data_IF_816735815967
#
_entry.id   IF_816735815967
#
_cell.length_a   1.000
_cell.length_b   1.000
_cell.length_c   1.000
_cell.angle_alpha   90.00
_cell.angle_beta   90.00
_cell.angle_gamma   90.00
#
_symmetry.space_group_name_H-M   'P 1'
#
loop_
_entity.id
_entity.type
_entity.pdbx_description
1 polymer ?
#
# COMPACT_ATOMS: atom_id res chain seq x y z
N UNK A 1 23.14 15.99 -14.96
CA UNK A 1 22.78 14.95 -14.11
C UNK A 1 21.40 14.61 -13.57
N UNK A 2 21.11 13.25 -13.97
CA UNK A 2 19.97 13.21 -13.12
C UNK A 2 20.52 12.23 -11.79
N UNK A 3 20.74 12.60 -10.94
CA UNK A 3 21.31 11.84 -9.97
C UNK A 3 20.68 10.75 -9.44
N UNK A 4 18.97 10.67 -9.37
CA UNK A 4 17.88 9.92 -9.64
C UNK A 4 17.07 9.72 -9.96
N UNK A 5 16.62 8.40 -11.06
CA UNK A 5 15.85 8.49 -11.44
C UNK A 5 15.11 7.09 -11.75
N UNK A 6 14.49 6.25 -12.11
CA UNK A 6 13.96 4.95 -12.78
C UNK A 6 15.27 4.59 -13.56
N UNK A 7 15.45 5.41 -14.48
CA UNK A 7 16.67 4.82 -15.43
C UNK A 7 17.98 4.85 -14.67
N UNK A 8 18.26 5.60 -14.10
CA UNK A 8 19.72 5.68 -13.09
C UNK A 8 19.81 4.26 -12.39
N UNK A 9 18.62 4.09 -11.54
CA UNK A 9 18.41 2.77 -10.65
C UNK A 9 18.74 1.84 -11.73
N UNK A 10 17.89 1.54 -12.76
CA UNK A 10 18.21 0.59 -13.41
C UNK A 10 19.27 0.35 -14.44
N UNK A 11 20.39 1.52 -14.55
CA UNK A 11 21.23 1.26 -15.02
C UNK A 11 22.42 0.49 -13.67
N UNK A 12 22.17 1.13 -12.62
CA UNK A 12 23.24 0.86 -11.11
C UNK A 12 22.93 -0.94 -11.10
N UNK A 13 21.22 -0.92 -11.33
CA UNK A 13 21.18 -2.87 -11.37
C UNK A 13 21.91 -3.43 -12.41
N UNK A 14 22.15 -3.02 -13.56
CA UNK A 14 22.54 -3.47 -15.11
C UNK A 14 24.31 -3.88 -14.44
N UNK A 15 24.65 -2.62 -13.89
CA UNK A 15 26.37 -2.51 -14.02
C UNK A 15 26.67 -3.47 -12.51
N UNK A 16 25.25 -3.74 -11.40
CA UNK A 16 25.77 -4.40 -10.87
C UNK A 16 25.86 -5.93 -11.21
N UNK A 17 25.06 -6.30 -11.82
CA UNK A 17 24.91 -7.63 -12.61
C UNK A 17 26.08 -8.00 -13.36
N UNK A 18 26.82 -7.16 -13.88
CA UNK A 18 27.87 -7.51 -15.12
C UNK A 18 28.75 -7.29 -14.17
N UNK A 19 29.17 -6.99 -12.73
CA UNK A 19 30.42 -7.14 -11.87
C UNK A 19 30.34 -8.37 -11.25
N UNK A 20 29.17 -9.04 -10.86
CA UNK A 20 28.91 -9.63 -9.77
C UNK A 20 28.71 -10.96 -10.00
N UNK A 21 27.51 -11.04 -11.47
CA UNK A 21 27.14 -12.79 -11.41
C UNK A 21 28.11 -13.35 -11.74
N UNK A 22 29.17 -12.82 -12.36
CA UNK A 22 30.06 -13.35 -12.98
C UNK A 22 29.95 -13.60 -14.26
N UNK A 23 29.05 -13.49 -15.32
CA UNK A 23 28.47 -13.83 -16.21
C UNK A 23 27.26 -15.39 -16.33
N UNK A 24 26.94 -15.70 -14.92
CA UNK A 24 25.93 -16.34 -14.80
C UNK A 24 24.80 -16.37 -15.32
N UNK A 25 23.85 -16.88 -15.60
CA UNK A 25 22.37 -16.54 -15.71
C UNK A 25 21.68 -16.06 -15.02
N UNK A 26 20.66 -14.80 -14.93
CA UNK A 26 20.34 -14.05 -14.51
C UNK A 26 18.65 -13.82 -14.24
N UNK A 27 17.92 -14.59 -13.43
CA UNK A 27 16.39 -13.88 -13.55
C UNK A 27 16.36 -12.77 -12.35
N UNK A 28 16.02 -11.52 -13.72
CA UNK A 28 15.37 -10.76 -12.34
C UNK A 28 13.90 -10.86 -11.84
N UNK A 29 13.54 -10.71 -10.46
CA UNK A 29 12.35 -10.51 -9.93
C UNK A 29 12.29 -8.79 -9.84
N UNK A 30 11.38 -8.75 -9.89
CA UNK A 30 10.30 -7.67 -9.89
C UNK A 30 9.14 -6.69 -8.79
N UNK A 31 9.46 -6.68 -7.66
CA UNK A 31 7.95 -6.53 -7.26
C UNK A 31 7.35 -4.91 -6.88
N UNK A 32 6.42 -5.02 -7.15
CA UNK A 32 5.77 -3.56 -6.56
C UNK A 32 6.56 -2.17 -7.69
N UNK A 33 6.87 -0.91 -7.20
CA UNK A 33 7.88 -0.53 -7.58
C UNK A 33 9.27 -1.27 -8.45
N UNK A 34 9.90 -2.07 -8.00
CA UNK A 34 10.55 -2.70 -8.55
C UNK A 34 10.26 -3.42 -10.07
N UNK A 35 8.49 -3.45 -10.43
CA UNK A 35 8.38 -3.60 -11.71
C UNK A 35 8.89 -2.52 -12.89
N UNK A 36 8.62 -1.31 -12.42
CA UNK A 36 8.96 -0.43 -13.03
C UNK A 36 10.48 -0.31 -13.53
N UNK A 37 11.50 -0.68 -12.57
CA UNK A 37 13.05 -0.76 -12.73
C UNK A 37 12.87 -2.32 -13.92
N UNK A 38 12.38 -3.20 -13.65
CA UNK A 38 12.42 -4.71 -14.12
C UNK A 38 11.99 -4.20 -15.70
N UNK A 39 11.13 -3.53 -15.95
CA UNK A 39 10.68 -3.00 -17.21
C UNK A 39 11.69 -1.88 -17.98
N UNK A 40 12.27 -1.48 -17.04
CA UNK A 40 13.49 -0.50 -17.52
C UNK A 40 14.57 -1.30 -18.03
N UNK A 41 15.29 -2.29 -17.14
CA UNK A 41 15.90 -3.43 -17.45
C UNK A 41 15.43 -3.88 -18.82
N UNK A 42 14.42 -3.91 -19.02
CA UNK A 42 13.98 -5.17 -20.34
C UNK A 42 14.27 -3.50 -21.60
N UNK A 43 14.10 -2.96 -21.36
CA UNK A 43 14.80 -1.92 -22.09
C UNK A 43 16.33 -1.43 -22.78
N UNK A 44 17.25 -2.03 -21.15
CA UNK A 44 18.78 -1.62 -21.05
C UNK A 44 19.15 -2.99 -21.60
N UNK A 45 18.56 -4.28 -21.46
CA UNK A 45 19.03 -5.77 -22.47
C UNK A 45 20.04 -5.87 -22.05
N UNK A 46 20.71 -6.02 -20.67
CA UNK A 46 21.98 -6.74 -19.97
C UNK A 46 22.15 -8.26 -20.68
N UNK A 47 22.96 -8.55 -20.82
CA UNK A 47 23.17 -9.81 -21.76
C UNK A 47 22.84 -11.08 -20.53
N UNK A 48 23.71 -10.66 -19.30
CA UNK A 48 23.19 -11.76 -18.04
C UNK A 48 22.17 -11.95 -17.96
N UNK A 49 21.03 -11.36 -18.16
CA UNK A 49 19.74 -11.51 -18.06
C UNK A 49 19.19 -12.50 -18.70
N UNK A 50 18.32 -13.72 -18.42
CA UNK A 50 17.72 -14.62 -19.35
C UNK A 50 16.57 -14.98 -18.61
N UNK A 51 15.85 -13.88 -17.62
CA UNK A 51 14.24 -13.79 -17.61
C UNK A 51 13.94 -12.83 -16.58
N UNK A 52 12.74 -12.47 -16.52
CA UNK A 52 12.06 -11.55 -15.41
C UNK A 52 10.69 -11.96 -15.12
N UNK A 53 10.63 -11.70 -13.84
CA UNK A 53 9.32 -12.15 -12.99
C UNK A 53 9.26 -10.91 -12.16
N UNK A 54 7.78 -10.20 -12.54
CA UNK A 54 7.24 -8.92 -12.01
C UNK A 54 5.80 -9.24 -11.49
N UNK A 55 5.71 -8.92 -10.19
CA UNK A 55 4.61 -9.41 -9.14
C UNK A 55 4.14 -7.79 -8.47
N UNK A 56 2.85 -7.39 -8.46
CA UNK A 56 2.39 -6.51 -8.37
C UNK A 56 2.29 -5.11 -9.47
N UNK A 57 2.51 -5.20 -10.54
CA UNK A 57 2.94 -4.31 -11.36
C UNK A 57 2.96 -2.76 -11.36
N UNK A 58 3.71 -2.35 -11.49
CA UNK A 58 3.70 -0.23 -11.71
C UNK A 58 4.31 -0.75 -12.99
N UNK A 59 3.35 -0.05 -13.88
CA UNK A 59 4.22 0.11 -15.31
C UNK A 59 4.41 1.69 -15.77
N UNK A 60 5.84 2.18 -16.55
CA UNK A 60 5.79 3.18 -16.62
C UNK A 60 5.51 3.62 -17.82
N UNK A 61 4.74 3.32 -18.77
CA UNK A 61 4.15 3.84 -20.33
C UNK A 61 3.28 3.09 -20.67
N UNK A 62 2.17 3.68 -20.93
CA UNK A 62 1.38 3.18 -22.15
C UNK A 62 -0.44 2.26 -22.24
N UNK A 63 -0.33 2.41 -20.49
CA UNK A 63 -2.18 2.17 -20.49
C UNK A 63 -2.69 3.15 -20.24
N UNK A 64 -3.44 3.60 -20.80
CA UNK A 64 -4.95 4.56 -20.37
C UNK A 64 -5.38 4.32 -19.00
N UNK A 65 -4.85 3.12 -18.44
CA UNK A 65 -5.01 3.16 -16.87
C UNK A 65 -3.56 3.14 -16.41
N UNK A 66 -2.48 4.48 -16.17
CA UNK A 66 -1.83 4.32 -15.35
C UNK A 66 -1.82 3.79 -13.66
N UNK A 67 -0.94 2.75 -12.81
CA UNK A 67 -1.12 3.21 -11.42
C UNK A 67 -0.63 4.25 -10.91
N UNK A 68 -1.77 5.02 -11.12
CA UNK A 68 -1.57 6.06 -10.53
C UNK A 68 -1.89 5.67 -8.98
N UNK A 69 -0.59 6.02 -7.97
CA UNK A 69 -0.88 5.66 -6.63
C UNK A 69 -1.96 6.47 -6.19
N UNK A 70 -2.56 7.68 -6.95
CA UNK A 70 -3.55 8.57 -6.16
C UNK A 70 -4.80 7.41 -6.72
N UNK A 71 -4.78 6.56 -7.18
CA UNK A 71 -6.17 5.66 -7.44
C UNK A 71 -5.75 4.22 -6.36
N UNK A 72 -4.91 4.38 -5.11
CA UNK A 72 -4.23 3.08 -4.42
C UNK A 72 -5.97 3.25 -3.62
N UNK A 73 -6.48 4.48 -3.06
CA UNK A 73 -7.19 4.23 -2.20
C UNK A 73 -8.79 3.49 -2.70
N UNK A 74 -9.24 3.99 -3.71
CA UNK A 74 -9.96 3.35 -4.56
C UNK A 74 -9.75 1.53 -5.09
N UNK A 75 -8.53 1.61 -5.59
CA UNK A 75 -8.44 0.25 -5.83
C UNK A 75 -8.58 -1.00 -4.57
N UNK A 76 -7.89 -0.14 -3.34
CA UNK A 76 -8.22 -1.08 -2.16
C UNK A 76 -9.71 -1.12 -1.50
N UNK A 77 -10.60 0.09 -2.15
CA UNK A 77 -12.01 -0.16 -1.64
C UNK A 77 -12.57 -1.21 -1.95
N UNK A 78 -12.12 -1.54 -3.40
CA UNK A 78 -13.21 -3.32 -3.41
C UNK A 78 -12.63 -3.79 -2.93
N UNK A 79 -11.23 -4.47 -2.60
CA UNK A 79 -10.89 -5.34 -1.46
C UNK A 79 -11.29 -5.37 0.04
N UNK A 80 -11.18 -3.72 0.39
CA UNK A 80 -11.95 -3.74 1.42
C UNK A 80 -13.26 -3.90 1.40
N UNK A 81 -13.91 -3.75 0.28
CA UNK A 81 -15.60 -3.99 0.79
C UNK A 81 -15.73 -5.49 0.50
N UNK A 82 -14.80 -6.84 -0.18
CA UNK A 82 -14.65 -7.68 -0.15
C UNK A 82 -14.46 -8.53 0.74
N UNK A 83 -13.39 -7.73 1.86
CA UNK A 83 -13.21 -8.49 2.80
C UNK A 83 -14.28 -8.39 3.88
N UNK A 84 -14.61 -7.01 4.32
CA UNK A 84 -15.89 -7.06 5.01
C UNK A 84 -17.02 -7.40 4.94
N UNK A 85 -17.29 -7.68 3.98
CA UNK A 85 -18.48 -9.21 3.26
C UNK A 85 -18.08 -9.98 3.82
N UNK A 86 -17.14 -10.71 3.70
CA UNK A 86 -16.75 -12.07 4.44
C UNK A 86 -16.64 -11.71 5.74
N UNK A 87 -15.90 -10.96 6.03
CA UNK A 87 -15.93 -10.86 8.11
C UNK A 87 -17.96 -10.88 8.17
N UNK A 88 -18.48 -10.63 7.45
CA UNK A 88 -19.81 -10.49 7.94
C UNK A 88 -20.75 -11.87 7.96
N UNK A 89 -20.39 -12.71 6.92
CA UNK A 89 -20.57 -14.40 6.78
C UNK A 89 -20.21 -15.14 8.36
N UNK A 90 -19.57 -14.42 8.85
CA UNK A 90 -18.94 -14.83 10.91
C UNK A 90 -20.23 -14.53 11.59
N UNK A 91 -21.22 -15.66 12.20
CA UNK A 91 -22.20 -15.01 12.73
C UNK A 91 -21.98 -14.57 14.32
N UNK A 92 -20.58 -14.02 14.65
CA UNK A 92 -20.19 -13.26 15.54
C UNK A 92 -20.61 -11.66 15.20
N UNK A 93 -19.74 -12.24 14.13
CA UNK A 93 -19.65 -10.39 13.59
C UNK A 93 -20.64 -9.72 12.94
N UNK A 94 -21.73 -10.70 12.10
CA UNK A 94 -22.91 -10.17 11.81
C UNK A 94 -23.99 -9.82 13.24
N UNK A 95 -23.57 -10.41 14.03
CA UNK A 95 -24.70 -10.12 15.86
C UNK A 95 -24.63 -8.81 16.37
N UNK A 96 -22.97 -8.24 15.73
CA UNK A 96 -22.56 -7.05 16.67
C UNK A 96 -23.38 -6.01 15.70
N UNK A 97 -22.78 -5.96 14.54
CA UNK A 97 -23.45 -4.81 13.08
C UNK A 97 -24.71 -4.79 12.46
N UNK A 98 -25.85 -5.44 13.24
CA UNK A 98 -27.12 -5.37 12.94
C UNK A 98 -27.95 -4.85 12.21
N UNK A 99 -28.07 -3.37 12.62
CA UNK A 99 -28.49 -2.01 11.92
C UNK A 99 -27.76 -1.84 10.55
N UNK A 100 -26.67 -2.23 10.27
CA UNK A 100 -25.83 -1.08 8.98
C UNK A 100 -24.98 -2.04 8.53
N UNK A 101 -25.07 -3.51 8.87
CA UNK A 101 -23.29 -4.05 8.72
C UNK A 101 -22.33 -3.63 8.80
N UNK A 102 -21.56 -4.37 9.06
CA UNK A 102 -20.27 -4.04 9.49
C UNK A 102 -19.55 -2.78 8.23
N UNK A 103 -19.66 -2.95 7.25
CA UNK A 103 -19.25 -2.38 6.14
C UNK A 103 -20.12 -0.86 6.14
N UNK A 104 -21.09 -1.01 6.50
CA UNK A 104 -22.11 0.26 6.66
C UNK A 104 -22.04 1.40 7.73
N UNK A 105 -21.29 0.26 9.34
CA UNK A 105 -21.22 1.06 9.87
C UNK A 105 -19.67 1.94 10.22
N UNK A 106 -18.91 1.64 9.45
CA UNK A 106 -17.51 1.70 9.16
C UNK A 106 -17.64 3.18 8.34
N UNK A 107 -18.40 2.94 7.08
CA UNK A 107 -18.51 4.19 6.48
C UNK A 107 -19.55 5.24 6.78
N UNK A 108 -20.41 4.75 8.09
CA UNK A 108 -21.05 6.13 8.89
C UNK A 108 -20.06 6.42 9.77
N UNK A 109 -19.64 5.87 10.59
CA UNK A 109 -18.31 6.07 11.66
C UNK A 109 -17.47 7.44 11.16
N UNK A 110 -16.82 6.71 10.06
CA UNK A 110 -15.72 7.75 8.78
C UNK A 110 -17.01 9.06 8.38
N UNK A 111 -17.98 9.55 8.19
CA UNK A 111 -18.67 10.38 7.84
C UNK A 111 -19.01 11.19 9.06
N UNK A 112 -19.22 10.86 10.15
CA UNK A 112 -19.36 11.39 11.46
C UNK A 112 -17.97 11.90 12.25
N UNK A 113 -16.98 11.88 11.79
CA UNK A 113 -15.46 12.01 11.81
C UNK A 113 -15.25 13.31 11.22
N UNK A 114 -15.98 13.20 9.49
CA UNK A 114 -15.74 14.29 8.89
C UNK A 114 -16.84 15.23 9.00
N UNK A 115 -17.64 15.13 9.56
CA UNK A 115 -18.72 16.10 10.17
C UNK A 115 -18.68 17.06 11.14
N UNK A 116 -18.06 16.10 12.08
CA UNK A 116 -17.58 16.36 13.52
C UNK A 116 -16.33 16.00 14.12
N UNK A 117 -15.03 16.92 13.44
CA UNK A 117 -13.76 16.56 13.82
C UNK A 117 -13.30 16.50 15.22
N UNK A 118 -14.16 17.73 15.89
CA UNK A 118 -13.93 17.73 17.22
C UNK A 118 -14.95 17.27 18.50
N UNK A 119 -15.69 16.23 17.67
CA UNK A 119 -16.12 15.15 18.58
C UNK A 119 -15.13 14.66 19.26
N UNK A 120 -15.58 14.38 21.25
CA UNK A 120 -14.50 13.36 21.67
C UNK A 120 -13.62 12.68 21.25
N UNK A 121 -14.38 11.79 20.39
CA UNK A 121 -13.86 10.24 19.93
C UNK A 121 -12.92 10.73 18.82
N UNK A 122 -13.55 12.10 17.76
CA UNK A 122 -12.31 11.74 16.69
C UNK A 122 -11.10 12.42 17.08
N UNK A 123 -11.26 13.71 18.19
CA UNK A 123 -10.38 14.40 18.51
C UNK A 123 -9.14 13.60 19.66
N UNK A 124 -9.48 12.46 20.43
CA UNK A 124 -8.73 11.47 21.11
C UNK A 124 -8.14 10.17 19.73
N UNK A 125 -8.84 9.93 18.73
CA UNK A 125 -8.57 8.95 17.51
C UNK A 125 -7.19 10.06 16.95
N UNK A 126 -7.88 11.30 16.66
CA UNK A 126 -6.42 11.95 15.84
C UNK A 126 -5.45 12.28 16.62
N UNK A 127 -5.49 12.61 18.01
CA UNK A 127 -4.17 12.78 19.04
C UNK A 127 -3.94 11.12 19.62
N UNK A 128 -4.26 10.35 19.41
CA UNK A 128 -3.54 8.96 19.61
C UNK A 128 -2.88 8.43 18.32
N UNK A 129 -3.37 8.84 17.58
CA UNK A 129 -2.87 8.51 15.74
C UNK A 129 -1.37 9.33 15.71
N UNK A 130 -1.48 10.50 16.28
CA UNK A 130 -0.23 11.82 15.84
C UNK A 130 0.92 11.45 16.86
N UNK A 131 0.42 10.61 18.11
CA UNK A 131 1.24 11.07 19.50
C UNK A 131 2.14 9.28 19.00
N UNK A 132 1.61 8.27 18.05
CA UNK A 132 2.41 7.18 18.07
C UNK A 132 3.47 6.93 17.03
N UNK A 133 4.29 7.96 16.85
CA UNK A 133 5.22 8.41 15.90
C UNK A 133 4.96 7.66 14.96
N UNK A 134 3.59 7.01 13.93
CA UNK A 134 3.45 6.56 12.53
C UNK A 134 3.45 7.51 11.34
N UNK A 135 4.25 8.20 11.32
CA UNK A 135 4.89 9.09 10.11
C UNK A 135 5.11 8.19 9.02
N UNK A 136 3.88 7.11 8.50
CA UNK A 136 4.03 6.72 7.10
C UNK A 136 3.43 8.09 6.33
N UNK A 137 2.93 9.28 7.32
CA UNK A 137 2.71 10.35 6.46
C UNK A 137 3.83 11.31 6.07
N UNK A 138 3.87 12.17 5.10
CA UNK A 138 4.94 12.49 4.25
C UNK A 138 5.33 13.85 5.39
N UNK A 139 6.19 13.67 5.85
CA UNK A 139 7.27 14.74 6.50
C UNK A 139 7.05 15.67 6.36
N UNK A 140 6.58 16.57 5.01
CA UNK A 140 6.27 17.72 4.36
C UNK A 140 4.67 17.83 4.90
N UNK A 141 3.87 17.02 5.23
CA UNK A 141 2.39 17.37 5.30
C UNK A 141 2.09 18.77 6.17
N UNK A 142 1.64 19.87 5.62
CA UNK A 142 1.41 20.92 6.48
C UNK A 142 0.09 21.55 6.80
N UNK A 143 -0.65 20.06 6.63
CA UNK A 143 -1.79 20.17 6.94
C UNK A 143 -1.67 19.05 8.10
N UNK A 144 -2.72 19.08 8.99
CA UNK A 144 -2.82 18.37 10.17
C UNK A 144 -3.85 17.62 9.50
N UNK A 145 -3.76 15.56 9.75
CA UNK A 145 -4.84 15.04 9.14
C UNK A 145 -5.97 14.82 9.58
N UNK A 146 -7.16 14.95 8.90
CA UNK A 146 -8.33 14.87 9.35
C UNK A 146 -8.18 13.80 10.27
N UNK A 147 -9.20 13.76 11.09
CA UNK A 147 -9.91 12.53 12.10
C UNK A 147 -9.98 11.49 11.72
N UNK A 148 -10.80 11.24 10.04
CA UNK A 148 -11.32 10.41 9.58
C UNK A 148 -10.12 9.33 9.14
N UNK A 149 -9.16 10.07 8.55
CA UNK A 149 -8.25 9.77 7.76
C UNK A 149 -7.29 9.13 8.95
N UNK A 150 -6.63 9.51 10.02
CA UNK A 150 -6.29 8.98 11.60
C UNK A 150 -6.91 7.52 11.61
N UNK A 151 -8.44 8.29 11.92
CA UNK A 151 -9.98 6.47 11.82
C UNK A 151 -8.76 5.53 11.16
N UNK A 152 -8.52 5.87 9.54
CA UNK A 152 -8.38 4.89 8.28
C UNK A 152 -7.34 3.96 9.03
N UNK A 153 -6.37 4.84 8.99
CA UNK A 153 -4.66 4.10 8.81
C UNK A 153 -4.77 3.83 10.51
N UNK A 154 -5.55 3.92 11.33
CA UNK A 154 -6.04 3.12 12.63
C UNK A 154 -6.42 1.66 12.70
N UNK A 155 -7.83 1.69 11.48
CA UNK A 155 -7.97 0.74 11.81
C UNK A 155 -7.33 -0.41 10.42
N UNK A 156 -6.50 0.16 9.88
CA UNK A 156 -5.32 -0.53 8.62
C UNK A 156 -4.22 -1.34 9.35
N UNK A 157 -3.81 -0.32 10.99
CA UNK A 157 -2.69 -0.81 11.61
C UNK A 157 -3.31 -1.96 12.04
N UNK A 158 -4.43 -1.74 12.75
CA UNK A 158 -4.73 -2.96 13.53
C UNK A 158 -5.11 -4.55 12.36
N UNK A 159 -5.55 -4.02 11.31
CA UNK A 159 -5.46 -5.43 10.74
C UNK A 159 -3.97 -6.26 10.11
N UNK A 160 -2.81 -4.66 10.25
CA UNK A 160 -2.08 -5.61 10.20
C UNK A 160 -0.94 -6.03 11.03
N UNK A 161 -1.45 -5.70 12.28
CA UNK A 161 -0.67 -6.30 13.14
C UNK A 161 -1.05 -8.01 13.88
N UNK A 162 -2.55 -8.00 13.36
CA UNK A 162 -2.95 -9.45 13.35
C UNK A 162 -2.35 -10.59 12.13
N UNK A 163 -1.75 -9.78 11.23
CA UNK A 163 -0.95 -11.00 10.65
C UNK A 163 0.11 -11.10 10.90
N UNK A 164 0.93 -10.24 11.89
CA UNK A 164 2.00 -10.58 12.72
C UNK A 164 2.29 -11.47 13.39
N UNK A 165 1.07 -11.81 14.82
CA UNK A 165 0.61 -12.75 15.10
C UNK A 165 0.20 -14.06 14.37
N UNK A 166 -0.25 -13.93 13.38
CA UNK A 166 -0.75 -15.22 12.29
C UNK A 166 0.57 -16.03 11.59
N UNK A 167 1.47 -15.29 11.45
CA UNK A 167 3.37 -15.57 10.90
C UNK A 167 3.99 -16.17 11.95
N UNK A 168 3.76 -16.51 13.37
CA UNK A 168 4.20 -16.87 14.53
C UNK A 168 3.72 -18.37 15.15
N UNK A 169 3.24 -18.53 13.91
CA UNK A 169 2.40 -20.45 13.76
C UNK A 169 3.21 -21.13 13.01
N UNK A 170 4.62 -21.32 13.22
CA UNK A 170 5.28 -22.20 11.93
C UNK A 170 6.12 -23.63 12.87
#
# INVERSE_FOLDING_TARGET
>A
MASFSTTSAAKDIASFMGEHTNGEDTIVYGGSYGTMLGERLVHLDPPEVTGYVLDGIAASMGARMLQYYSNWDSDFGDVADRFLAMCEDEEQIAARFKKKGLAGTIKHLIAQFDEDPRSPCAFTTNTLYNNTGNTGADSNATEAESPSFALRRALGMLMSEVRRAAVGCS
#
